data_IF_224955065433
#
_entry.id   IF_224955065433
#
_cell.length_a   1.000
_cell.length_b   1.000
_cell.length_c   1.000
_cell.angle_alpha   90.00
_cell.angle_beta   90.00
_cell.angle_gamma   90.00
#
_symmetry.space_group_name_H-M   'P 1'
#
loop_
_entity.id
_entity.type
_entity.pdbx_description
1 polymer ?
#
# COMPACT_ATOMS: atom_id res chain seq x y z
N UNK A 1 -3.22 -19.64 -1.46
CA UNK A 1 -2.69 -18.50 -2.37
C UNK A 1 -3.20 -17.33 -1.46
N UNK A 2 -4.67 -16.61 -2.04
CA UNK A 2 -5.24 -16.18 -1.01
C UNK A 2 -5.77 -16.04 0.03
N UNK A 3 -5.74 -17.15 1.02
CA UNK A 3 -5.71 -16.63 2.30
C UNK A 3 -4.26 -16.06 3.05
N UNK A 4 -4.99 -14.83 3.27
CA UNK A 4 -3.47 -14.13 4.13
C UNK A 4 -3.03 -12.95 3.26
N UNK A 5 -3.51 -12.47 2.10
CA UNK A 5 -2.67 -12.05 1.18
C UNK A 5 -3.50 -10.83 0.47
N UNK A 6 -5.19 -11.25 0.82
CA UNK A 6 -6.15 -9.91 0.58
C UNK A 6 -6.51 -8.73 1.86
N UNK A 7 -6.39 -7.48 1.54
CA UNK A 7 -7.10 -6.63 2.33
C UNK A 7 -7.94 -5.67 2.05
N UNK A 8 -8.84 -6.03 1.90
CA UNK A 8 -10.45 -5.46 1.35
C UNK A 8 -10.32 -5.24 -0.06
N UNK A 9 -9.71 -4.22 -0.83
CA UNK A 9 -9.76 -4.59 -2.46
C UNK A 9 -8.18 -4.33 -3.09
N UNK A 10 -7.38 -4.93 -1.71
CA UNK A 10 -5.82 -4.43 -2.44
C UNK A 10 -5.44 -6.51 -2.17
N UNK A 11 -4.61 -6.62 -2.97
CA UNK A 11 -4.17 -8.17 -3.06
C UNK A 11 -2.02 -7.79 -2.69
N UNK A 12 -1.90 -8.02 -2.28
CA UNK A 12 -0.64 -8.07 -2.11
C UNK A 12 0.53 -9.29 -1.56
N UNK A 13 1.23 -9.83 -2.73
CA UNK A 13 1.87 -11.20 -2.31
C UNK A 13 2.78 -11.23 -3.47
N UNK A 14 4.21 -11.78 -2.84
CA UNK A 14 5.21 -12.00 -3.73
C UNK A 14 5.54 -13.04 -4.18
N UNK A 15 6.92 -13.66 -4.99
CA UNK A 15 7.21 -14.62 -5.07
C UNK A 15 9.25 -14.67 -5.41
N UNK A 16 9.26 -15.73 -5.25
CA UNK A 16 10.89 -15.69 -4.77
C UNK A 16 11.57 -15.68 -6.38
N UNK A 17 10.62 -16.34 -7.54
CA UNK A 17 11.36 -15.62 -8.92
C UNK A 17 10.40 -15.38 -9.33
N UNK A 18 10.94 -14.94 -10.72
CA UNK A 18 9.77 -14.24 -11.66
C UNK A 18 8.64 -15.14 -12.39
N UNK A 19 8.83 -16.30 -12.70
CA UNK A 19 8.01 -17.28 -13.52
C UNK A 19 6.85 -17.80 -12.40
N UNK A 20 7.27 -18.13 -11.03
CA UNK A 20 6.56 -18.09 -9.92
C UNK A 20 5.55 -17.28 -9.54
N UNK A 21 6.29 -15.84 -10.22
CA UNK A 21 5.58 -14.84 -9.66
C UNK A 21 4.10 -14.36 -11.04
N UNK A 22 4.48 -14.88 -12.42
CA UNK A 22 3.76 -14.76 -13.44
C UNK A 22 2.80 -15.51 -13.00
N UNK A 23 3.00 -16.64 -12.75
CA UNK A 23 2.01 -17.97 -12.31
C UNK A 23 0.82 -17.62 -11.12
N UNK A 24 1.50 -17.15 -10.33
CA UNK A 24 0.46 -16.57 -8.88
C UNK A 24 -0.09 -15.12 -9.50
N UNK A 25 -0.22 -13.99 -10.41
CA UNK A 25 -0.49 -13.36 -10.93
C UNK A 25 -1.92 -13.93 -11.21
N UNK A 26 -1.09 -14.43 -12.38
CA UNK A 26 -2.20 -15.11 -13.74
C UNK A 26 -3.38 -16.27 -12.68
N UNK A 27 -3.11 -17.25 -11.85
CA UNK A 27 -4.05 -17.93 -11.06
C UNK A 27 -5.23 -16.59 -9.92
N UNK A 28 -4.43 -15.55 -9.80
CA UNK A 28 -5.20 -14.70 -8.53
C UNK A 28 -6.45 -13.88 -9.65
N UNK A 29 -5.64 -13.50 -11.09
CA UNK A 29 -6.65 -12.73 -12.12
C UNK A 29 -7.54 -13.86 -12.33
N UNK A 30 -7.27 -15.31 -13.12
CA UNK A 30 -8.81 -16.08 -12.83
C UNK A 30 -9.41 -16.93 -11.57
N UNK A 31 -9.33 -16.86 -10.23
CA UNK A 31 -10.07 -17.42 -9.32
C UNK A 31 -10.78 -15.84 -9.12
N UNK A 32 -10.26 -15.11 -9.09
CA UNK A 32 -10.88 -13.33 -8.76
C UNK A 32 -12.10 -13.26 -9.98
N UNK A 33 -11.72 -13.63 -11.07
CA UNK A 33 -12.98 -13.16 -12.44
C UNK A 33 -13.83 -14.57 -12.42
N UNK A 34 -13.59 -15.94 -12.09
CA UNK A 34 -14.49 -16.62 -11.67
C UNK A 34 -15.72 -16.28 -10.60
N UNK A 35 -15.38 -15.99 -9.52
CA UNK A 35 -16.30 -15.05 -8.68
C UNK A 35 -16.65 -13.55 -9.46
N UNK A 36 -16.32 -12.87 -10.55
CA UNK A 36 -16.69 -12.22 -10.61
C UNK A 36 -15.78 -10.37 -10.44
N UNK A 37 -15.03 -10.87 -9.48
CA UNK A 37 -14.02 -9.66 -8.93
C UNK A 37 -13.23 -9.57 -10.32
N UNK A 38 -13.16 -8.30 -10.96
CA UNK A 38 -12.37 -8.12 -12.08
C UNK A 38 -10.64 -7.39 -11.46
N UNK A 39 -9.74 -7.89 -11.03
CA UNK A 39 -8.30 -7.49 -10.82
C UNK A 39 -8.25 -6.79 -11.75
N UNK A 40 -7.65 -5.14 -10.92
CA UNK A 40 -7.30 -3.64 -11.76
C UNK A 40 -6.11 -3.58 -11.17
N UNK A 41 -4.96 -2.90 -12.04
CA UNK A 41 -4.46 -2.11 -11.67
C UNK A 41 -2.74 -3.04 -11.00
N UNK A 42 -2.46 -3.74 -11.65
CA UNK A 42 -1.25 -4.77 -11.45
C UNK A 42 0.05 -4.31 -11.38
N UNK A 43 0.23 -4.45 -10.03
CA UNK A 43 1.73 -3.66 -10.30
C UNK A 43 3.05 -4.91 -9.29
N UNK A 44 4.36 -4.04 -9.78
CA UNK A 44 5.55 -4.54 -9.27
C UNK A 44 6.60 -4.02 -9.76
N UNK A 45 7.59 -4.04 -8.80
CA UNK A 45 9.27 -3.83 -8.47
C UNK A 45 9.99 -4.21 -9.81
N UNK A 46 9.82 -5.42 -10.03
CA UNK A 46 10.15 -6.22 -11.39
C UNK A 46 9.90 -5.65 -12.55
N UNK A 47 10.42 -5.00 -13.50
CA UNK A 47 10.61 -4.43 -14.75
C UNK A 47 10.02 -5.95 -15.70
N UNK A 48 11.15 -6.67 -15.22
CA UNK A 48 10.89 -8.05 -16.17
C UNK A 48 9.52 -8.90 -16.13
N UNK A 49 9.14 -8.68 -14.59
CA UNK A 49 7.39 -9.17 -14.54
C UNK A 49 6.44 -8.10 -15.21
N UNK A 50 6.66 -7.05 -14.93
CA UNK A 50 6.15 -6.39 -15.86
C UNK A 50 5.48 -6.31 -17.10
N UNK A 51 7.03 -6.87 -18.08
CA UNK A 51 7.13 -7.10 -19.37
C UNK A 51 6.32 -8.22 -19.76
N UNK A 52 6.13 -9.30 -19.35
CA UNK A 52 5.54 -10.54 -19.20
C UNK A 52 4.46 -10.71 -18.91
N UNK A 53 3.66 -9.65 -17.53
CA UNK A 53 2.20 -9.29 -17.82
C UNK A 53 1.72 -8.94 -18.83
N UNK A 54 2.42 -7.66 -19.50
CA UNK A 54 2.14 -7.01 -20.85
C UNK A 54 1.77 -8.39 -21.90
N UNK A 55 2.65 -9.21 -21.96
CA UNK A 55 3.07 -10.14 -23.21
C UNK A 55 1.60 -11.38 -23.04
N UNK A 56 1.36 -11.17 -21.48
CA UNK A 56 0.40 -12.07 -21.33
C UNK A 56 -0.90 -11.64 -21.02
N UNK A 57 -1.02 -10.53 -21.68
CA UNK A 57 -2.44 -9.76 -21.50
C UNK A 57 -2.89 -9.16 -20.10
N UNK A 58 -2.08 -9.61 -19.29
CA UNK A 58 -2.59 -9.40 -17.96
C UNK A 58 -2.77 -7.80 -17.08
N UNK A 59 -2.07 -7.04 -18.12
CA UNK A 59 -2.18 -5.64 -17.67
C UNK A 59 -1.44 -4.70 -18.89
N UNK A 60 -1.76 -3.53 -18.79
CA UNK A 60 -1.72 -2.64 -20.22
C UNK A 60 -0.21 -2.13 -20.35
N UNK A 61 0.77 -1.74 -21.18
CA UNK A 61 1.93 -0.99 -21.20
C UNK A 61 1.86 -0.08 -20.47
N UNK A 62 1.40 1.30 -20.41
CA UNK A 62 0.79 2.55 -20.04
C UNK A 62 0.83 2.12 -17.84
N UNK A 63 0.49 0.91 -18.09
CA UNK A 63 0.35 0.69 -16.16
C UNK A 63 1.11 1.09 -14.75
N UNK A 64 2.76 1.36 -15.37
CA UNK A 64 3.57 1.83 -15.08
C UNK A 64 3.24 2.99 -14.55
N UNK A 65 3.22 3.41 -13.06
CA UNK A 65 2.92 4.68 -12.81
C UNK A 65 4.20 5.49 -13.37
N UNK A 66 3.85 6.74 -13.72
CA UNK A 66 4.75 7.84 -14.55
C UNK A 66 6.04 7.94 -13.15
N UNK A 67 5.74 8.12 -12.07
CA UNK A 67 6.41 8.53 -10.47
C UNK A 67 6.79 7.31 -9.80
N UNK A 68 6.47 6.64 -10.14
CA UNK A 68 7.02 4.78 -9.39
C UNK A 68 6.65 5.18 -7.80
N UNK A 69 5.59 5.60 -7.39
CA UNK A 69 5.21 5.32 -6.22
C UNK A 69 3.32 5.40 -6.40
N UNK A 70 2.98 4.61 -5.62
CA UNK A 70 2.16 3.84 -5.48
C UNK A 70 1.30 3.80 -4.24
N UNK A 71 0.17 4.05 -3.73
CA UNK A 71 -0.75 3.56 -2.23
C UNK A 71 -0.57 2.44 -2.50
N UNK A 72 -0.13 1.79 -1.34
CA UNK A 72 -1.20 0.44 -1.01
C UNK A 72 -0.77 -0.09 0.14
N UNK A 73 -2.31 -0.31 1.13
CA UNK A 73 -2.20 -0.35 2.24
C UNK A 73 -2.01 0.66 3.12
N UNK A 74 -2.66 1.94 2.48
CA UNK A 74 -2.19 3.07 3.30
C UNK A 74 -0.97 3.79 2.92
N UNK A 75 0.19 3.31 3.07
CA UNK A 75 1.39 3.81 2.51
C UNK A 75 2.10 3.84 1.43
N UNK A 76 2.95 4.96 0.92
CA UNK A 76 3.55 4.95 -0.04
C UNK A 76 4.75 3.82 -0.60
N UNK A 77 4.77 2.66 -1.62
CA UNK A 77 5.44 2.19 -2.10
C UNK A 77 6.31 2.60 -3.47
N UNK A 78 7.43 2.50 -3.31
CA UNK A 78 8.41 3.28 -4.44
C UNK A 78 8.68 1.87 -4.87
N UNK A 79 8.65 1.52 -6.30
CA UNK A 79 8.92 0.30 -7.08
C UNK A 79 10.23 0.22 -7.15
N UNK A 80 11.16 1.54 -7.24
CA UNK A 80 12.43 1.51 -8.16
C UNK A 80 13.47 0.87 -6.97
N UNK A 81 13.32 1.31 -5.32
CA UNK A 81 13.91 1.40 -4.56
C UNK A 81 13.39 0.24 -3.78
N UNK A 82 12.41 -0.57 -3.95
CA UNK A 82 11.48 -1.77 -3.13
C UNK A 82 11.45 -1.02 -1.72
N UNK A 83 11.07 0.29 -1.43
CA UNK A 83 10.56 0.41 -0.16
C UNK A 83 9.45 1.20 -0.06
N UNK A 84 8.51 0.49 1.04
CA UNK A 84 7.48 1.56 1.96
C UNK A 84 7.97 2.74 2.78
N UNK A 85 7.13 3.94 2.15
CA UNK A 85 6.93 5.24 2.85
C UNK A 85 6.04 5.97 3.35
N UNK A 86 6.43 6.47 4.18
CA UNK A 86 5.27 6.89 4.53
C UNK A 86 5.09 8.68 4.62
N UNK A 87 3.98 9.29 4.19
CA UNK A 87 4.13 10.38 3.54
C UNK A 87 3.07 11.27 4.75
N UNK A 88 4.26 11.75 5.51
CA UNK A 88 3.77 12.82 6.46
C UNK A 88 4.03 14.86 6.00
N UNK A 89 4.06 14.70 5.55
CA UNK A 89 4.18 16.15 4.90
C UNK A 89 2.54 17.13 5.38
N UNK A 90 1.74 16.11 4.96
CA UNK A 90 0.18 16.70 5.71
C UNK A 90 0.03 16.59 7.05
N UNK A 91 0.80 15.85 7.83
CA UNK A 91 0.89 16.00 9.15
C UNK A 91 1.59 17.05 9.36
N UNK A 92 2.95 17.22 8.78
CA UNK A 92 3.48 18.37 9.04
C UNK A 92 3.51 19.83 8.99
N UNK A 93 2.68 19.61 7.64
CA UNK A 93 1.80 21.21 7.69
C UNK A 93 0.72 21.33 8.89
N UNK A 94 0.22 20.34 8.98
CA UNK A 94 -0.86 20.71 10.08
C UNK A 94 -0.44 20.82 11.10
N UNK A 95 0.69 20.74 11.87
CA UNK A 95 1.25 20.97 13.30
C UNK A 95 1.50 22.67 12.99
N UNK A 96 1.51 23.06 11.36
CA UNK A 96 2.08 24.91 11.65
C UNK A 96 0.87 25.78 11.87
N UNK A 97 -0.37 25.08 12.27
CA UNK A 97 -1.51 26.27 12.83
C UNK A 97 -2.13 25.22 14.33
N UNK A 98 -1.83 24.31 14.73
CA UNK A 98 -2.09 23.32 15.40
C UNK A 98 -2.21 24.00 16.80
N UNK A 99 -3.41 23.97 17.50
CA UNK A 99 -3.28 24.83 18.84
C UNK A 99 -2.91 23.86 20.13
N UNK A 100 -2.71 24.27 21.23
CA UNK A 100 -2.07 23.05 22.15
C UNK A 100 -3.07 23.05 22.78
N UNK A 101 -4.28 21.94 22.37
CA UNK A 101 -5.34 21.15 22.78
C UNK A 101 -5.36 20.19 22.67
N UNK A 102 -6.05 19.31 24.07
CA UNK A 102 -6.19 17.54 23.89
C UNK A 102 -6.76 17.52 22.38
N UNK A 103 -7.53 17.92 21.83
CA UNK A 103 -8.39 18.05 21.13
C UNK A 103 -7.65 18.21 19.47
N UNK A 104 -6.71 19.04 19.36
CA UNK A 104 -5.69 18.85 18.18
C UNK A 104 -4.81 17.88 18.40
N UNK A 105 -4.29 17.57 19.66
CA UNK A 105 -3.53 16.33 19.77
C UNK A 105 -4.19 15.14 19.00
N UNK A 106 -5.56 14.78 19.35
CA UNK A 106 -6.27 13.39 18.99
C UNK A 106 -6.69 13.93 17.50
N UNK A 107 -7.01 14.69 17.37
CA UNK A 107 -6.83 15.14 15.53
C UNK A 107 -6.06 14.81 14.75
N UNK A 108 -4.67 15.04 15.29
CA UNK A 108 -3.19 14.48 14.44
C UNK A 108 -3.33 13.04 14.53
N UNK A 109 -3.31 12.64 15.96
CA UNK A 109 -3.35 10.97 16.07
C UNK A 109 -4.27 9.97 15.10
N UNK A 110 -5.44 10.75 14.84
CA UNK A 110 -6.76 10.34 14.33
C UNK A 110 -6.32 10.06 12.16
N UNK A 111 -5.29 11.40 11.80
CA UNK A 111 -5.08 11.20 10.42
C UNK A 111 -4.15 10.37 10.46
N UNK A 112 -3.34 9.43 10.84
CA UNK A 112 -2.58 8.50 11.02
C UNK A 112 -3.38 7.34 10.79
N UNK A 113 -3.89 7.05 9.20
CA UNK A 113 -4.19 5.25 9.06
C UNK A 113 -3.18 4.70 8.47
N UNK A 114 -3.59 3.36 9.37
CA UNK A 114 -2.39 2.64 9.83
C UNK A 114 -2.80 0.81 9.92
N UNK A 115 -3.35 0.63 8.81
CA UNK A 115 -4.31 -0.50 8.74
C UNK A 115 -3.37 -2.05 8.97
N UNK A 116 -2.05 -2.01 8.57
CA UNK A 116 -1.40 -3.20 9.38
C UNK A 116 -0.44 -3.25 10.75
N UNK A 117 -0.84 -1.65 11.16
CA UNK A 117 0.03 -1.70 12.45
C UNK A 117 1.47 -1.19 12.07
N UNK A 118 2.11 -0.30 10.94
CA UNK A 118 3.45 -0.22 10.92
C UNK A 118 4.09 1.15 11.34
N UNK A 119 2.61 1.56 11.98
CA UNK A 119 2.76 3.26 12.53
C UNK A 119 2.29 3.12 13.92
N UNK A 120 2.07 1.96 14.22
CA UNK A 120 1.61 1.75 15.99
C UNK A 120 2.61 2.07 16.63
N UNK A 121 3.76 1.92 16.51
CA UNK A 121 4.78 2.25 17.92
C UNK A 121 4.73 3.48 17.85
N UNK A 122 4.33 4.83 17.11
CA UNK A 122 4.85 6.00 17.06
C UNK A 122 3.54 6.29 17.33
N UNK A 123 1.85 5.89 17.03
CA UNK A 123 1.06 6.45 17.09
C UNK A 123 0.49 6.20 18.87
N UNK A 124 0.95 4.97 19.34
CA UNK A 124 0.91 5.04 20.86
C UNK A 124 1.44 5.60 22.11
N UNK A 125 2.84 6.36 21.31
CA UNK A 125 3.28 7.63 22.15
C UNK A 125 2.41 8.65 21.89
N UNK A 126 1.72 8.97 21.16
CA UNK A 126 0.56 10.04 20.94
C UNK A 126 -0.35 9.68 21.93
N UNK A 127 -0.88 8.72 21.81
CA UNK A 127 -1.86 8.12 22.61
C UNK A 127 -1.76 8.30 24.46
N UNK A 128 -0.78 7.53 24.84
CA UNK A 128 -0.21 7.81 25.92
C UNK A 128 -0.20 9.55 26.26
N UNK A 129 0.67 10.12 25.48
CA UNK A 129 0.47 12.03 25.93
C UNK A 129 -0.48 12.41 26.08
N UNK A 130 -1.70 12.05 24.91
CA UNK A 130 -3.47 12.52 25.32
C UNK A 130 -3.80 11.62 26.67
N UNK A 131 -3.12 10.74 27.23
CA UNK A 131 -3.59 10.37 28.94
C UNK A 131 -2.89 11.00 29.75
N UNK A 132 -1.97 11.70 29.29
CA UNK A 132 -0.91 12.47 30.25
C UNK A 132 -1.56 13.92 30.28
N UNK A 133 -2.05 14.49 28.91
CA UNK A 133 -2.74 15.91 29.71
C UNK A 133 -4.35 15.96 29.41
#
# INVERSE_FOLDING_TARGET
MLNGSLYADDLCHGADDVESAVNLSSDAVSILSDASFNLRKLHTNSKQLHDLWVQNGLCEENSFEKDNKLKVLGLVWNLEEDMLRVDVTSLLESFKFLENTKMSVLSTAAKVFDPVGFLSPFVVRIKRLMQEI
#
